data_IF_215118985877
#
_entry.id   IF_215118985877
#
_cell.length_a   1.000
_cell.length_b   1.000
_cell.length_c   1.000
_cell.angle_alpha   90.00
_cell.angle_beta   90.00
_cell.angle_gamma   90.00
#
_symmetry.space_group_name_H-M   'P 1'
#
loop_
_entity.id
_entity.type
_entity.pdbx_description
1 polymer ?
#
# COMPACT_ATOMS: atom_id res chain seq x y z
N UNK A 1 -5.45 1.59 51.48
CA UNK A 1 -5.43 3.01 50.93
C UNK A 1 -5.72 2.41 49.07
N UNK A 2 -6.82 3.29 48.78
CA UNK A 2 -6.94 2.41 47.50
C UNK A 2 -7.20 3.71 46.53
N UNK A 3 -5.81 3.77 45.52
CA UNK A 3 -6.00 5.22 44.44
C UNK A 3 -6.82 4.03 43.61
N UNK A 4 -8.16 4.89 43.31
CA UNK A 4 -9.35 4.74 41.95
C UNK A 4 -8.59 5.80 41.21
N UNK A 5 -7.71 4.37 40.19
CA UNK A 5 -7.29 5.13 38.54
C UNK A 5 -8.46 5.68 38.39
N UNK A 6 -8.70 7.07 37.81
CA UNK A 6 -9.37 7.96 36.85
C UNK A 6 -9.63 7.11 35.64
N UNK A 7 -10.49 6.24 35.23
CA UNK A 7 -10.88 5.85 33.97
C UNK A 7 -10.67 7.26 33.43
N UNK A 8 -10.00 7.24 31.73
CA UNK A 8 -9.73 8.28 31.19
C UNK A 8 -11.48 8.07 30.32
N UNK A 9 -11.78 9.40 30.22
CA UNK A 9 -13.07 9.63 29.61
C UNK A 9 -12.81 8.96 28.18
N UNK A 10 -13.53 8.11 28.00
CA UNK A 10 -13.52 7.53 26.10
C UNK A 10 -14.72 8.55 26.03
N UNK A 11 -14.53 9.82 25.11
CA UNK A 11 -15.47 10.31 24.21
C UNK A 11 -15.86 9.39 23.01
N UNK A 12 -17.68 9.70 23.39
CA UNK A 12 -18.01 8.87 22.76
C UNK A 12 -17.88 9.14 20.91
N UNK A 13 -17.32 8.46 19.88
CA UNK A 13 -17.20 8.44 18.73
C UNK A 13 -18.65 8.87 17.94
N UNK A 14 -19.06 9.95 17.73
CA UNK A 14 -20.30 10.86 16.89
C UNK A 14 -19.89 9.76 15.52
N UNK A 15 -21.46 9.29 14.97
CA UNK A 15 -22.08 8.94 13.81
C UNK A 15 -21.46 9.28 12.94
N UNK A 16 -21.30 10.63 12.57
CA UNK A 16 -20.11 11.14 11.46
C UNK A 16 -18.95 10.68 11.21
N UNK A 17 -18.48 10.82 12.43
CA UNK A 17 -17.01 10.09 12.83
C UNK A 17 -16.77 8.95 12.00
N UNK A 18 -17.57 7.61 12.81
CA UNK A 18 -17.63 6.99 12.11
C UNK A 18 -17.87 6.45 10.58
N UNK A 19 -18.51 7.36 10.20
CA UNK A 19 -19.44 6.71 8.96
C UNK A 19 -17.80 7.67 7.88
N UNK A 20 -17.00 8.68 8.52
CA UNK A 20 -16.57 8.93 7.68
C UNK A 20 -15.08 8.17 7.72
N UNK A 21 -14.84 7.41 8.91
CA UNK A 21 -13.67 6.46 8.87
C UNK A 21 -14.27 5.16 8.04
N UNK A 22 -15.43 4.33 7.88
CA UNK A 22 -15.28 3.79 7.18
C UNK A 22 -15.55 4.02 5.42
N UNK A 23 -15.71 5.09 5.40
CA UNK A 23 -15.65 5.88 3.87
C UNK A 23 -13.78 5.79 3.70
N UNK A 24 -12.98 6.23 4.59
CA UNK A 24 -11.87 7.00 3.72
C UNK A 24 -11.09 5.17 4.18
N UNK A 25 -11.67 3.91 5.01
CA UNK A 25 -10.86 2.60 4.93
C UNK A 25 -12.02 2.37 3.61
N UNK A 26 -12.58 2.50 3.00
CA UNK A 26 -13.32 1.76 1.65
C UNK A 26 -12.30 2.18 0.47
N UNK A 27 -12.14 3.54 0.86
CA UNK A 27 -10.77 3.95 -0.54
C UNK A 27 -9.95 3.65 -0.36
N UNK A 28 -9.11 3.53 0.63
CA UNK A 28 -8.03 3.70 0.46
C UNK A 28 -8.02 1.56 0.58
N UNK A 29 -8.76 0.53 0.82
CA UNK A 29 -8.88 -0.48 0.34
C UNK A 29 -8.98 -0.91 -1.29
N UNK A 30 -9.82 0.15 -1.64
CA UNK A 30 -9.95 0.42 -3.56
C UNK A 30 -8.68 0.67 -3.80
N UNK A 31 -7.99 1.56 -3.50
CA UNK A 31 -6.82 2.59 -3.93
C UNK A 31 -5.58 1.20 -4.37
N UNK A 32 -5.65 0.58 -2.88
CA UNK A 32 -5.12 -0.27 -2.06
C UNK A 32 -4.60 -1.53 -3.31
N UNK A 33 -5.99 -2.04 -3.24
CA UNK A 33 -6.33 -2.88 -4.78
C UNK A 33 -5.87 -2.95 -5.69
N UNK A 34 -5.96 -1.64 -6.07
CA UNK A 34 -5.73 -1.18 -7.79
C UNK A 34 -4.39 -1.42 -7.69
N UNK A 35 -3.33 -0.53 -6.72
CA UNK A 35 -2.16 -0.75 -7.02
C UNK A 35 -1.19 -1.62 -6.74
N UNK A 36 -1.71 -2.50 -6.08
CA UNK A 36 -1.44 -4.31 -5.52
C UNK A 36 -1.33 -4.63 -7.22
N UNK A 37 -2.30 -4.27 -7.91
CA UNK A 37 -2.75 -5.33 -9.22
C UNK A 37 -1.80 -4.76 -10.15
N UNK A 38 -1.57 -3.30 -10.49
CA UNK A 38 -0.72 -2.96 -11.00
C UNK A 38 0.69 -3.64 -10.91
N UNK A 39 0.91 -3.48 -9.75
CA UNK A 39 2.44 -4.18 -9.13
C UNK A 39 2.51 -5.30 -9.22
N UNK A 40 1.56 -6.02 -9.33
CA UNK A 40 2.11 -7.65 -9.94
C UNK A 40 1.88 -8.15 -11.62
N UNK A 41 1.05 -7.14 -12.29
CA UNK A 41 1.29 -7.07 -13.77
C UNK A 41 2.77 -6.64 -13.56
N UNK A 42 3.29 -5.62 -13.45
CA UNK A 42 4.55 -5.13 -13.83
C UNK A 42 5.60 -5.62 -13.43
N UNK A 43 6.14 -6.87 -12.37
CA UNK A 43 6.57 -7.75 -12.25
C UNK A 43 6.49 -9.10 -12.89
N UNK A 44 5.10 -9.53 -13.56
CA UNK A 44 5.19 -10.69 -14.26
C UNK A 44 5.48 -9.91 -15.68
N UNK A 45 5.30 -8.99 -16.35
CA UNK A 45 5.61 -8.57 -17.39
C UNK A 45 7.26 -8.15 -17.58
N UNK A 46 8.00 -8.23 -16.85
CA UNK A 46 9.08 -7.96 -16.32
C UNK A 46 10.34 -8.92 -17.38
N UNK A 47 11.30 -8.62 -18.24
CA UNK A 47 11.78 -9.89 -18.94
C UNK A 47 13.05 -10.26 -17.91
N UNK A 48 13.65 -11.51 -17.81
CA UNK A 48 14.27 -12.14 -16.50
C UNK A 48 15.87 -12.19 -17.51
N UNK A 49 16.33 -10.66 -18.11
CA UNK A 49 17.36 -10.46 -18.38
C UNK A 49 17.89 -9.11 -17.24
N UNK A 50 17.02 -8.58 -16.96
CA UNK A 50 17.36 -7.70 -15.38
C UNK A 50 17.23 -8.02 -14.44
N UNK A 51 18.69 -9.05 -14.33
CA UNK A 51 18.98 -9.49 -12.98
C UNK A 51 19.89 -8.37 -12.13
N UNK A 52 18.46 -7.99 -10.62
CA UNK A 52 18.95 -6.92 -10.40
C UNK A 52 18.93 -5.31 -10.79
N UNK A 53 17.22 -5.17 -10.81
CA UNK A 53 16.89 -4.08 -9.63
C UNK A 53 15.30 -4.78 -9.61
N UNK A 54 15.02 -5.91 -9.28
CA UNK A 54 13.48 -6.05 -8.86
C UNK A 54 13.21 -6.51 -8.09
N UNK A 55 14.14 -7.06 -6.72
CA UNK A 55 13.92 -7.02 -5.30
C UNK A 55 12.99 -5.86 -4.45
N UNK A 56 13.20 -4.45 -5.03
CA UNK A 56 12.19 -3.89 -4.52
C UNK A 56 10.34 -3.58 -4.57
N UNK A 57 10.23 -4.18 -5.87
CA UNK A 57 9.02 -4.12 -6.49
C UNK A 57 8.56 -5.20 -5.91
N UNK A 58 8.72 -6.31 -5.68
CA UNK A 58 9.05 -7.61 -4.86
C UNK A 58 8.50 -7.33 -3.21
N UNK A 59 9.32 -6.62 -2.92
CA UNK A 59 9.50 -6.70 -1.44
C UNK A 59 8.16 -5.89 -1.07
N UNK A 60 7.52 -4.73 -1.81
CA UNK A 60 6.27 -4.01 -1.87
C UNK A 60 5.79 -4.82 -1.86
N UNK A 61 5.10 -5.80 -2.88
CA UNK A 61 4.35 -6.89 -3.21
C UNK A 61 4.06 -7.90 -1.81
N UNK A 62 5.36 -8.31 -1.53
CA UNK A 62 4.94 -9.05 -0.03
C UNK A 62 4.68 -8.23 1.41
N UNK A 63 4.90 -6.88 1.59
CA UNK A 63 4.78 -6.32 2.34
C UNK A 63 3.19 -5.71 2.30
N UNK A 64 2.51 -5.49 1.17
CA UNK A 64 1.16 -5.17 0.76
C UNK A 64 0.24 -6.12 0.71
N UNK A 65 0.95 -7.94 0.39
CA UNK A 65 0.06 -8.63 1.15
C UNK A 65 0.10 -9.69 2.32
N UNK A 66 1.31 -9.26 2.86
CA UNK A 66 1.40 -9.41 4.79
C UNK A 66 0.54 -8.77 5.41
N UNK A 67 0.12 -7.17 4.79
CA UNK A 67 -0.64 -6.34 5.38
C UNK A 67 -2.16 -6.80 5.40
N UNK A 68 -2.63 -7.12 3.99
CA UNK A 68 -3.64 -7.58 3.70
C UNK A 68 -4.18 -8.90 4.54
N UNK A 69 -3.00 -9.37 5.26
CA UNK A 69 -3.29 -10.96 6.00
C UNK A 69 -3.67 -10.33 7.30
N UNK A 70 -2.81 -9.63 7.91
CA UNK A 70 -3.10 -9.11 9.33
C UNK A 70 -4.25 -8.20 9.37
N UNK A 71 -4.65 -7.52 8.43
CA UNK A 71 -6.41 -6.65 8.20
C UNK A 71 -7.41 -7.72 8.20
N UNK A 72 -7.17 -8.81 7.47
CA UNK A 72 -8.22 -9.79 7.29
C UNK A 72 -8.47 -10.63 8.79
N UNK A 73 -7.35 -11.21 9.42
CA UNK A 73 -6.96 -11.31 10.76
C UNK A 73 -7.57 -10.46 11.74
N UNK A 74 -7.47 -9.20 11.61
CA UNK A 74 -7.84 -7.90 12.57
C UNK A 74 -9.38 -7.60 12.84
N UNK A 75 -9.67 -7.43 11.12
CA UNK A 75 -11.23 -7.48 11.06
C UNK A 75 -12.48 -8.33 11.02
N UNK A 76 -11.30 -9.72 10.96
CA UNK A 76 -12.31 -11.33 11.49
C UNK A 76 -12.25 -11.44 13.26
N UNK A 77 -11.26 -10.66 13.27
CA UNK A 77 -11.50 -10.82 15.34
C UNK A 77 -12.13 -9.76 15.62
N UNK A 78 -12.77 -8.94 14.95
CA UNK A 78 -13.79 -7.47 15.58
C UNK A 78 -14.75 -8.27 15.16
N UNK A 79 -15.68 -8.81 16.34
CA UNK A 79 -16.97 -9.23 16.78
C UNK A 79 -18.11 -8.60 16.09
N UNK A 80 -18.09 -9.19 14.72
CA UNK A 80 -19.10 -9.01 13.66
C UNK A 80 -20.68 -9.98 14.36
N UNK A 81 -20.49 -10.36 15.67
CA UNK A 81 -21.48 -10.98 16.39
C UNK A 81 -22.27 -10.59 17.05
N UNK A 82 -21.84 -9.09 17.41
CA UNK A 82 -22.38 -8.03 18.34
C UNK A 82 -22.75 -6.74 17.30
N UNK A 83 -23.00 -6.71 15.93
CA UNK A 83 -23.30 -5.82 15.09
C UNK A 83 -23.27 -4.76 15.22
N UNK A 84 -22.19 -4.46 16.09
CA UNK A 84 -21.78 -2.88 16.98
C UNK A 84 -19.97 -2.64 16.97
N UNK A 85 -19.68 -2.16 15.84
CA UNK A 85 -18.20 -1.76 15.58
C UNK A 85 -18.22 -0.82 17.70
N UNK A 86 -17.26 -1.27 17.98
CA UNK A 86 -16.52 -0.51 19.45
C UNK A 86 -15.92 0.85 19.07
N UNK A 87 -15.53 1.79 19.58
CA UNK A 87 -15.05 2.68 19.32
C UNK A 87 -13.06 2.38 19.59
N UNK A 88 -12.70 1.32 20.02
CA UNK A 88 -11.46 0.38 19.96
C UNK A 88 -11.38 0.16 18.10
N UNK A 89 -12.63 -0.38 17.48
CA UNK A 89 -12.66 -1.59 16.33
C UNK A 89 -12.43 -0.06 15.09
N UNK A 90 -13.09 1.00 15.49
CA UNK A 90 -13.15 2.21 14.32
C UNK A 90 -11.71 2.61 14.55
N UNK A 91 -11.18 2.88 15.85
CA UNK A 91 -9.41 3.29 15.85
C UNK A 91 -8.72 2.64 15.35
N UNK A 92 -8.63 0.87 14.96
CA UNK A 92 -7.73 0.13 14.74
C UNK A 92 -8.03 -0.09 13.43
N UNK A 93 -9.53 0.83 12.53
CA UNK A 93 -9.88 0.98 11.32
C UNK A 93 -9.06 1.83 10.94
N UNK A 94 -8.60 3.04 11.64
CA UNK A 94 -8.14 4.02 10.72
C UNK A 94 -6.66 3.71 10.88
N UNK A 95 -6.23 2.92 11.58
CA UNK A 95 -4.24 3.10 11.94
C UNK A 95 -4.21 2.01 10.18
N UNK A 96 -5.44 1.30 10.26
CA UNK A 96 -5.00 0.02 9.08
C UNK A 96 -5.09 0.89 8.04
N UNK A 97 -6.02 1.87 8.18
CA UNK A 97 -6.18 3.10 6.89
C UNK A 97 -5.07 3.34 6.38
N UNK A 98 -4.35 3.78 7.44
CA UNK A 98 -2.95 4.93 6.90
C UNK A 98 -2.24 4.25 6.83
N UNK A 99 -2.07 3.03 7.15
CA UNK A 99 -0.94 1.60 6.56
C UNK A 99 -1.29 1.27 5.18
N UNK A 100 -2.50 1.29 4.78
CA UNK A 100 -2.72 0.88 3.75
C UNK A 100 -2.48 1.92 2.53
N UNK A 101 -2.73 3.31 2.82
CA UNK A 101 -2.11 4.43 2.09
C UNK A 101 -0.88 4.40 1.71
N UNK A 102 -0.01 4.51 3.23
CA UNK A 102 1.36 4.63 3.18
C UNK A 102 1.95 3.32 1.94
N UNK A 103 1.32 1.90 2.07
CA UNK A 103 2.04 1.34 1.23
C UNK A 103 1.46 1.24 -0.28
N UNK A 104 -0.05 1.80 -0.50
CA UNK A 104 -0.10 2.11 -1.41
C UNK A 104 0.74 3.07 -1.83
N UNK A 105 1.21 4.69 -1.49
CA UNK A 105 2.37 5.10 -2.00
C UNK A 105 3.54 4.83 -2.72
N UNK A 106 4.20 4.00 -1.92
CA UNK A 106 5.46 3.11 -1.84
C UNK A 106 4.87 2.60 -3.25
N UNK A 107 4.06 1.52 -3.34
CA UNK A 107 3.32 0.87 -4.45
C UNK A 107 3.93 1.88 -5.86
N UNK A 108 3.04 2.92 -6.12
CA UNK A 108 2.95 4.17 -6.80
C UNK A 108 3.96 4.82 -6.99
N UNK A 109 4.89 4.99 -5.97
CA UNK A 109 6.28 5.63 -6.43
C UNK A 109 7.39 4.51 -7.11
N UNK A 110 7.14 3.33 -6.61
CA UNK A 110 8.35 2.10 -7.22
C UNK A 110 7.81 2.03 -8.56
N UNK A 111 6.48 1.84 -9.17
CA UNK A 111 6.24 1.93 -10.16
C UNK A 111 6.08 2.85 -11.03
N UNK A 112 6.45 4.15 -10.94
CA UNK A 112 6.85 5.57 -11.30
C UNK A 112 8.51 5.64 -11.91
N UNK A 113 9.19 4.85 -10.53
CA UNK A 113 10.04 4.91 -10.68
C UNK A 113 10.70 3.55 -12.13
N UNK A 114 10.08 2.58 -11.71
CA UNK A 114 10.39 1.52 -12.60
C UNK A 114 10.04 1.68 -14.52
N UNK A 115 8.88 2.89 -14.27
CA UNK A 115 8.79 3.50 -15.98
C UNK A 115 9.85 4.47 -16.19
N UNK A 116 10.62 4.59 -15.63
CA UNK A 116 11.80 5.95 -16.00
C UNK A 116 12.73 5.41 -16.48
N UNK A 117 13.33 4.02 -16.79
CA UNK A 117 13.94 3.46 -17.64
C UNK A 117 14.43 4.50 -19.04
N UNK A 118 15.73 5.38 -18.00
CA UNK A 118 16.18 6.40 -19.23
C UNK A 118 16.26 5.79 -20.86
N UNK A 119 16.30 5.98 -21.34
CA UNK A 119 16.68 5.11 -22.98
C UNK A 119 18.57 5.36 -22.79
N UNK A 120 18.76 4.33 -22.81
CA UNK A 120 20.79 4.38 -23.24
C UNK A 120 20.82 4.38 -24.42
N UNK A 121 20.75 5.49 -24.80
CA UNK A 121 21.62 5.97 -26.55
C UNK A 121 22.65 5.27 -26.12
N UNK A 122 23.54 4.33 -26.94
CA UNK A 122 24.85 4.16 -27.02
C UNK A 122 25.27 5.16 -28.17
N UNK A 123 25.54 5.98 -27.90
CA UNK A 123 26.48 6.88 -28.87
C UNK A 123 27.83 6.47 -28.25
N UNK A 124 28.12 5.06 -29.17
CA UNK A 124 29.39 4.87 -28.64
C UNK A 124 29.34 3.62 -29.60
N UNK A 125 29.68 3.41 -31.35
CA UNK A 125 30.02 2.92 -31.44
C UNK A 125 29.64 3.37 -33.53
N UNK A 126 30.81 3.69 -33.98
CA UNK A 126 30.87 4.09 -35.65
C UNK A 126 30.02 3.96 -36.50
N UNK A 127 29.65 4.98 -37.22
CA UNK A 127 29.27 4.98 -38.29
C UNK A 127 29.44 6.29 -39.38
N UNK A 128 30.79 5.84 -39.54
CA UNK A 128 31.44 7.51 -40.45
C UNK A 128 31.08 6.92 -41.91
N UNK A 129 30.21 6.66 -42.69
CA UNK A 129 30.25 6.38 -43.96
C UNK A 129 31.32 7.47 -44.48
N UNK A 130 32.17 6.33 -45.36
CA UNK A 130 32.85 6.64 -46.48
C UNK A 130 32.40 7.49 -47.65
N UNK A 131 32.50 8.75 -47.93
CA UNK A 131 32.28 8.92 -48.80
C UNK A 131 33.39 9.39 -49.75
N UNK A 132 33.51 9.67 -51.18
CA UNK A 132 34.43 10.02 -51.97
C UNK A 132 34.30 11.51 -52.12
N UNK A 133 35.63 12.08 -52.24
CA UNK A 133 36.24 13.41 -52.52
C UNK A 133 37.26 13.55 -53.55
#
# INVERSE_FOLDING_TARGET
MFTKQASLLSVPLTTDVCEQILSNWIEAVSTFYWSYQQLVQRIQTQPADHLSPDNALTEVALAMQDQLTILLTDVSQSDVQSGTFSGDDYQTLAQHTDELNRLTQQAQNRLSSAGHTRPYNPSGLDSTPRLHA
#
